data_IF_472663336665
#
_entry.id   IF_472663336665
#
_cell.length_a   1.000
_cell.length_b   1.000
_cell.length_c   1.000
_cell.angle_alpha   90.00
_cell.angle_beta   90.00
_cell.angle_gamma   90.00
#
_symmetry.space_group_name_H-M   'P 1'
#
loop_
_entity.id
_entity.type
_entity.pdbx_description
1 polymer ?
#
# COMPACT_ATOMS: atom_id res chain seq x y z
N UNK A 1 5.37 -0.65 12.72
CA UNK A 1 4.79 0.32 13.74
C UNK A 1 3.39 0.98 13.05
N UNK A 2 2.28 1.15 13.93
CA UNK A 2 1.19 1.96 13.36
C UNK A 2 1.34 3.31 13.75
N UNK A 3 1.13 4.78 13.25
CA UNK A 3 1.56 5.93 13.63
C UNK A 3 -0.01 6.40 13.18
N UNK A 4 -0.51 7.38 13.64
CA UNK A 4 -1.80 8.28 13.15
C UNK A 4 -1.50 9.68 13.27
N UNK A 5 -1.94 10.67 12.22
CA UNK A 5 -2.40 12.02 12.09
C UNK A 5 -3.75 12.12 12.51
N UNK A 6 -4.30 13.45 12.44
CA UNK A 6 -5.44 13.68 12.83
C UNK A 6 -6.03 15.19 12.48
N UNK A 7 -6.95 15.48 12.32
CA UNK A 7 -7.58 16.91 12.29
C UNK A 7 -8.67 16.51 13.10
N UNK A 8 -9.77 17.89 12.90
CA UNK A 8 -11.03 17.75 13.43
C UNK A 8 -12.50 17.25 12.47
N UNK A 9 -11.73 16.87 11.54
CA UNK A 9 -12.73 15.99 10.36
C UNK A 9 -12.26 14.73 9.81
N UNK A 10 -10.96 14.15 10.09
CA UNK A 10 -10.31 12.69 9.86
C UNK A 10 -9.25 12.33 10.81
N UNK A 11 -9.34 11.38 10.80
CA UNK A 11 -8.01 10.30 11.42
C UNK A 11 -7.62 9.47 10.35
N UNK A 12 -6.41 9.55 10.69
CA UNK A 12 -5.57 8.80 9.50
C UNK A 12 -4.84 7.67 10.29
N UNK A 13 -4.55 6.56 9.93
CA UNK A 13 -4.00 5.40 10.45
C UNK A 13 -2.85 5.11 9.27
N UNK A 14 -1.14 5.12 9.36
CA UNK A 14 -0.53 4.71 8.67
C UNK A 14 0.48 3.48 9.07
N UNK A 15 0.61 2.30 8.68
CA UNK A 15 1.77 1.30 8.81
C UNK A 15 2.82 1.74 8.39
N UNK A 16 4.11 1.78 9.66
CA UNK A 16 5.30 2.06 8.85
C UNK A 16 6.11 1.23 7.74
N UNK A 17 5.56 0.18 7.96
CA UNK A 17 5.49 -1.17 7.06
C UNK A 17 5.34 -0.38 5.88
N UNK A 18 6.16 -0.72 5.01
CA UNK A 18 5.65 0.06 3.10
C UNK A 18 5.33 0.93 3.47
N UNK A 19 5.17 2.31 4.12
CA UNK A 19 4.43 3.28 4.63
C UNK A 19 2.91 3.21 4.53
N UNK A 20 2.25 1.57 4.85
CA UNK A 20 0.84 1.60 4.10
C UNK A 20 -0.18 2.64 4.53
N UNK A 21 -0.94 3.23 4.40
CA UNK A 21 -1.90 3.60 4.43
C UNK A 21 -3.23 2.59 5.22
N UNK A 22 -3.64 2.64 6.15
CA UNK A 22 -4.19 1.63 7.47
C UNK A 22 -5.51 1.76 7.14
N UNK A 23 -6.12 3.01 7.60
CA UNK A 23 -7.48 3.76 8.07
C UNK A 23 -7.75 5.23 7.61
N UNK A 24 -8.89 5.35 7.03
CA UNK A 24 -8.93 6.88 6.93
C UNK A 24 -11.01 7.11 7.40
N UNK A 25 -10.75 7.83 8.79
CA UNK A 25 -12.13 7.39 9.34
C UNK A 25 -12.56 9.18 9.29
N UNK A 26 -13.76 9.14 9.09
CA UNK A 26 -14.55 10.52 8.86
C UNK A 26 -15.09 10.36 10.78
N UNK A 27 -14.38 11.53 11.49
CA UNK A 27 -14.99 11.87 12.50
C UNK A 27 -16.76 12.39 13.07
N UNK A 28 -17.31 12.40 12.28
CA UNK A 28 -18.50 13.09 12.06
C UNK A 28 -19.39 11.50 12.07
N UNK A 29 -18.75 10.68 11.70
CA UNK A 29 -19.92 9.52 11.64
C UNK A 29 -19.24 8.20 11.42
N UNK A 30 -18.27 8.47 11.74
CA UNK A 30 -17.24 7.47 11.93
C UNK A 30 -17.15 6.44 11.19
N UNK A 31 -17.46 6.64 9.46
CA UNK A 31 -17.61 5.79 8.71
C UNK A 31 -15.67 5.80 7.89
N UNK A 32 -15.29 4.28 7.87
CA UNK A 32 -14.08 4.05 7.11
C UNK A 32 -13.68 3.84 5.68
N UNK A 33 -13.24 4.94 5.42
CA UNK A 33 -12.94 5.38 3.79
C UNK A 33 -12.40 3.87 3.13
N UNK A 34 -11.53 4.09 3.94
CA UNK A 34 -10.15 2.57 3.41
C UNK A 34 -10.77 1.54 3.49
N UNK A 35 -10.88 0.62 2.51
CA UNK A 35 -10.53 -1.30 2.31
C UNK A 35 -9.25 -1.63 3.58
N UNK A 36 -10.52 -2.41 4.53
CA UNK A 36 -9.76 -3.10 5.50
C UNK A 36 -9.36 -4.75 5.09
N UNK A 37 -8.88 -5.10 3.69
CA UNK A 37 -8.04 -5.93 3.57
C UNK A 37 -8.97 -7.45 3.79
N UNK A 38 -10.07 -7.39 3.64
CA UNK A 38 -10.59 -9.01 3.79
C UNK A 38 -9.91 -10.03 2.80
N UNK A 39 -9.29 -11.36 3.67
CA UNK A 39 -8.67 -11.73 3.17
C UNK A 39 -8.88 -13.08 1.76
N UNK A 40 -9.72 -12.82 2.12
CA UNK A 40 -11.00 -13.89 1.17
C UNK A 40 -11.33 -13.04 -0.38
N UNK A 41 -11.01 -11.95 -0.23
CA UNK A 41 -11.09 -10.98 -1.76
C UNK A 41 -10.09 -10.53 -1.83
N UNK A 42 -9.31 -9.71 -1.36
CA UNK A 42 -7.64 -8.72 -1.64
C UNK A 42 -7.40 -8.46 0.63
N UNK A 43 -6.41 -9.26 0.41
CA UNK A 43 -5.61 -8.95 2.04
C UNK A 43 -5.39 -7.86 2.09
N UNK A 44 -4.77 -6.61 0.74
CA UNK A 44 -3.65 -5.80 0.93
C UNK A 44 -4.99 -4.85 1.30
N UNK A 45 -4.45 -3.21 1.58
CA UNK A 45 -5.01 -2.24 1.24
C UNK A 45 -4.61 -0.92 0.24
N UNK A 46 -3.85 -0.50 0.67
CA UNK A 46 -3.23 0.95 -0.11
C UNK A 46 -1.40 0.52 -0.34
N UNK A 47 -1.14 -0.35 -0.90
CA UNK A 47 0.47 -1.02 -1.24
C UNK A 47 1.05 0.28 -1.84
N UNK A 48 2.06 1.10 -0.87
CA UNK A 48 2.97 1.37 -2.27
C UNK A 48 3.92 0.62 -3.04
N UNK A 49 3.70 1.15 -4.35
CA UNK A 49 4.18 0.39 -5.57
C UNK A 49 5.36 1.21 -5.88
N UNK A 50 6.66 0.33 -5.49
CA UNK A 50 8.22 0.89 -6.00
C UNK A 50 9.00 -0.24 -5.92
N UNK A 51 10.04 -0.36 -6.86
CA UNK A 51 10.34 0.48 -7.53
C UNK A 51 9.72 0.77 -9.00
N UNK A 52 8.90 -0.12 -9.43
CA UNK A 52 7.55 -0.15 -10.43
C UNK A 52 6.40 -0.54 -10.09
N UNK A 53 5.52 -0.34 -11.26
CA UNK A 53 4.08 -0.40 -11.19
C UNK A 53 3.58 -1.83 -12.02
N UNK A 54 3.00 -2.94 -11.09
CA UNK A 54 2.39 -3.86 -11.89
C UNK A 54 3.68 -5.25 -12.08
N UNK A 55 3.41 -5.87 -13.16
CA UNK A 55 4.06 -7.20 -13.20
C UNK A 55 5.41 -6.93 -14.59
N UNK A 56 6.04 -6.78 -14.69
CA UNK A 56 7.15 -7.14 -14.97
C UNK A 56 6.90 -8.29 -16.42
N UNK A 57 7.47 -8.15 -17.74
CA UNK A 57 7.40 -9.75 -18.46
C UNK A 57 8.39 -10.59 -17.90
N UNK A 58 7.94 -11.96 -17.92
CA UNK A 58 8.94 -12.78 -17.17
C UNK A 58 9.63 -12.63 -15.62
N UNK A 59 9.02 -11.47 -15.06
CA UNK A 59 9.37 -10.87 -13.55
C UNK A 59 10.76 -10.56 -13.65
N UNK A 60 11.24 -10.00 -14.62
CA UNK A 60 12.44 -9.44 -14.76
C UNK A 60 12.51 -8.36 -16.15
N UNK A 61 13.76 -7.60 -16.05
CA UNK A 61 14.16 -6.49 -17.16
C UNK A 61 15.79 -6.63 -16.61
N UNK A 62 16.45 -5.80 -18.27
CA UNK A 62 17.63 -5.72 -17.90
C UNK A 62 17.84 -4.24 -18.45
N UNK A 63 19.12 -3.87 -17.62
CA UNK A 63 19.84 -2.89 -17.17
C UNK A 63 21.42 -2.72 -17.59
N UNK A 64 22.28 -2.36 -18.37
CA UNK A 64 23.52 -2.52 -18.85
C UNK A 64 23.81 -3.90 -18.89
N UNK A 65 23.30 -4.33 -19.92
CA UNK A 65 23.60 -5.94 -20.04
C UNK A 65 23.62 -6.69 -18.89
N UNK A 66 23.05 -6.72 -18.01
CA UNK A 66 22.17 -7.16 -16.41
C UNK A 66 21.18 -7.81 -16.56
N UNK A 67 20.34 -9.02 -16.03
CA UNK A 67 19.15 -8.92 -15.80
C UNK A 67 18.82 -9.22 -14.25
N UNK A 68 17.86 -8.52 -13.97
CA UNK A 68 17.15 -8.47 -12.59
C UNK A 68 15.83 -8.67 -12.23
N UNK A 69 15.72 -9.49 -11.65
CA UNK A 69 14.09 -10.07 -11.04
C UNK A 69 13.45 -8.97 -10.59
N UNK A 70 11.96 -9.27 -10.40
CA UNK A 70 11.54 -7.77 -9.31
C UNK A 70 9.95 -8.54 -9.32
N UNK A 71 9.36 -8.73 -8.28
CA UNK A 71 8.20 -9.11 -7.83
C UNK A 71 7.11 -8.28 -8.46
N UNK A 72 5.74 -8.52 -8.48
CA UNK A 72 4.78 -7.86 -8.91
C UNK A 72 4.96 -6.76 -8.09
N UNK A 73 4.35 -5.17 -8.58
CA UNK A 73 4.67 -3.58 -7.99
C UNK A 73 5.86 -3.56 -7.06
N UNK A 74 6.93 -4.29 -7.67
CA UNK A 74 8.35 -4.12 -7.13
C UNK A 74 8.57 -4.95 -5.81
N UNK A 75 9.27 -4.72 -4.90
CA UNK A 75 9.59 -5.60 -3.16
C UNK A 75 8.43 -5.43 -2.37
#
# INVERSE_FOLDING_TARGET
MVYTIENDRLKLQINSLGAELWSIVDKKDGTEYLWQGNKDLWERRAPTLFPHCGRLKNDKYIYENKTYKSELHGF
#
